data_IF_670548140417
#
_entry.id   IF_670548140417
#
_cell.length_a   1.000
_cell.length_b   1.000
_cell.length_c   1.000
_cell.angle_alpha   90.00
_cell.angle_beta   90.00
_cell.angle_gamma   90.00
#
_symmetry.space_group_name_H-M   'P 1'
#
loop_
_entity.id
_entity.type
_entity.pdbx_description
1 polymer ?
#
# COMPACT_ATOMS: atom_id res chain seq x y z
N UNK A 1 -8.90 -22.66 21.85
CA UNK A 1 -9.66 -21.50 21.82
C UNK A 1 -10.10 -20.49 21.48
N UNK A 2 -8.83 -19.61 20.76
CA UNK A 2 -8.86 -18.60 20.17
C UNK A 2 -9.03 -18.90 18.63
N UNK A 3 -7.63 -19.56 18.27
CA UNK A 3 -8.13 -19.93 16.88
C UNK A 3 -8.83 -21.15 16.66
N UNK A 4 -9.64 -21.81 17.18
CA UNK A 4 -10.85 -22.34 17.03
C UNK A 4 -12.01 -21.44 16.74
N UNK A 5 -12.34 -20.59 17.55
CA UNK A 5 -13.18 -19.11 17.94
C UNK A 5 -13.29 -18.83 15.88
N UNK A 6 -11.87 -18.30 15.41
CA UNK A 6 -11.67 -17.22 14.61
C UNK A 6 -11.66 -18.60 13.29
N UNK A 7 -11.17 -19.53 13.45
CA UNK A 7 -12.03 -20.51 12.27
C UNK A 7 -12.94 -21.08 11.71
N UNK A 8 -13.49 -20.85 12.96
CA UNK A 8 -14.99 -21.15 12.45
C UNK A 8 -15.71 -19.95 12.08
N UNK A 9 -15.36 -18.47 12.51
CA UNK A 9 -16.02 -17.58 12.11
C UNK A 9 -15.30 -16.93 10.87
N UNK A 10 -14.66 -17.59 10.29
CA UNK A 10 -14.16 -17.52 8.44
C UNK A 10 -14.97 -18.61 7.85
N UNK A 11 -14.75 -19.66 8.19
CA UNK A 11 -15.83 -20.87 7.30
C UNK A 11 -17.58 -19.86 7.32
N UNK A 12 -17.51 -19.32 8.64
CA UNK A 12 -19.20 -19.33 8.66
C UNK A 12 -19.45 -18.13 7.55
N UNK A 13 -18.44 -17.02 7.48
CA UNK A 13 -18.29 -15.95 6.60
C UNK A 13 -17.92 -15.73 5.16
N UNK A 14 -17.73 -17.26 4.81
CA UNK A 14 -17.38 -17.32 3.37
C UNK A 14 -18.28 -16.88 2.28
N UNK A 15 -19.33 -16.90 2.33
CA UNK A 15 -20.32 -16.28 1.83
C UNK A 15 -20.64 -14.50 1.80
N UNK A 16 -19.80 -13.99 3.01
CA UNK A 16 -19.98 -12.54 3.37
C UNK A 16 -18.81 -11.53 3.45
N UNK A 17 -18.17 -11.27 2.58
CA UNK A 17 -16.99 -10.86 1.97
C UNK A 17 -16.59 -9.65 3.21
N UNK A 18 -17.87 -8.51 3.50
CA UNK A 18 -18.15 -7.82 4.37
C UNK A 18 -17.42 -8.19 6.17
N UNK A 19 -18.08 -9.15 6.37
CA UNK A 19 -18.18 -10.22 7.90
C UNK A 19 -16.47 -11.07 7.67
N UNK A 20 -15.68 -11.44 6.78
CA UNK A 20 -14.74 -11.55 5.99
C UNK A 20 -13.50 -10.78 6.54
N UNK A 21 -13.51 -9.69 5.70
CA UNK A 21 -13.13 -8.55 5.97
C UNK A 21 -12.93 -8.36 7.35
N UNK A 22 -13.60 -8.03 8.33
CA UNK A 22 -13.70 -7.75 10.10
C UNK A 22 -13.25 -9.01 10.23
N UNK A 23 -13.24 -10.14 10.43
CA UNK A 23 -13.00 -11.12 10.83
C UNK A 23 -11.52 -10.90 10.36
N UNK A 24 -11.04 -11.15 9.73
CA UNK A 24 -9.83 -10.92 9.41
C UNK A 24 -8.72 -9.29 9.81
N UNK A 25 -9.43 -8.87 9.86
CA UNK A 25 -8.87 -7.29 10.01
C UNK A 25 -8.34 -7.70 11.92
N UNK A 26 -9.69 -8.10 12.50
CA UNK A 26 -9.47 -8.25 13.78
C UNK A 26 -8.21 -9.35 14.39
N UNK A 27 -7.84 -10.22 13.26
CA UNK A 27 -7.21 -11.23 13.51
C UNK A 27 -5.43 -10.51 13.59
N UNK A 28 -5.62 -9.64 12.86
CA UNK A 28 -4.13 -8.88 11.86
C UNK A 28 -4.00 -7.68 12.83
N UNK A 29 -5.31 -7.39 13.22
CA UNK A 29 -4.86 -5.60 14.11
C UNK A 29 -4.96 -6.22 15.42
N UNK A 30 -3.98 -6.77 15.87
CA UNK A 30 -3.35 -7.03 17.69
C UNK A 30 -2.76 -5.54 18.19
N UNK A 31 -2.53 -5.14 17.33
CA UNK A 31 -1.63 -3.83 17.75
C UNK A 31 -2.30 -2.31 17.10
N UNK A 32 -3.32 -2.55 16.86
CA UNK A 32 -3.87 -1.10 16.31
C UNK A 32 -5.00 -0.64 16.60
N UNK A 33 -5.11 -0.58 18.22
CA UNK A 33 -5.62 0.65 18.60
C UNK A 33 -4.10 1.48 19.00
N UNK A 34 -4.02 2.03 17.75
CA UNK A 34 -3.90 3.49 17.83
C UNK A 34 -4.32 4.02 19.10
N UNK A 35 -3.75 4.99 19.99
CA UNK A 35 -4.10 5.29 21.56
C UNK A 35 -5.30 6.80 20.53
N UNK A 36 -6.07 6.70 20.80
CA UNK A 36 -7.17 7.89 20.62
C UNK A 36 -5.95 9.00 20.56
N UNK A 37 -6.33 9.54 19.40
CA UNK A 37 -5.86 10.99 19.27
C UNK A 37 -6.14 11.83 19.87
N UNK A 38 -6.78 11.39 21.65
CA UNK A 38 -6.79 12.96 22.35
C UNK A 38 -6.15 14.10 22.40
N UNK A 39 -6.71 15.54 22.12
CA UNK A 39 -5.90 16.00 22.05
C UNK A 39 -6.73 17.75 20.90
N UNK A 40 -5.86 18.47 21.18
CA UNK A 40 -5.79 19.81 20.15
C UNK A 40 -6.03 19.46 18.54
N UNK A 41 -5.75 20.14 17.63
CA UNK A 41 -5.29 20.00 16.34
C UNK A 41 -4.28 20.48 15.95
N UNK A 42 -3.46 21.26 16.67
CA UNK A 42 -2.19 21.21 17.13
C UNK A 42 -1.37 20.25 17.96
N UNK A 43 -1.44 19.49 18.68
CA UNK A 43 -1.08 18.06 19.01
C UNK A 43 -1.02 17.10 18.15
N UNK A 44 -2.35 17.25 17.23
CA UNK A 44 -2.33 16.56 16.19
C UNK A 44 -1.07 16.37 14.72
N UNK A 45 -1.03 17.86 15.05
CA UNK A 45 0.40 17.89 13.72
C UNK A 45 1.48 18.04 14.12
N UNK A 46 1.71 18.12 15.36
CA UNK A 46 3.20 18.08 16.15
C UNK A 46 3.46 16.71 16.37
N UNK A 47 2.29 15.56 16.35
CA UNK A 47 2.66 14.08 16.31
C UNK A 47 2.52 13.53 14.87
N UNK A 48 1.90 14.20 14.11
CA UNK A 48 2.40 14.08 12.45
C UNK A 48 3.72 14.24 12.19
N UNK A 49 4.15 15.99 12.59
CA UNK A 49 5.70 16.00 12.30
C UNK A 49 6.56 15.31 12.74
N UNK A 50 6.48 14.72 14.03
CA UNK A 50 7.44 14.04 14.53
C UNK A 50 7.50 12.63 13.93
N UNK A 51 6.18 11.91 13.30
CA UNK A 51 6.50 11.11 12.91
C UNK A 51 7.13 10.90 11.37
N UNK A 52 6.70 11.65 10.89
CA UNK A 52 7.63 12.19 9.50
C UNK A 52 9.02 12.18 9.78
N UNK A 53 9.60 12.87 10.64
CA UNK A 53 11.26 12.99 11.07
C UNK A 53 11.50 11.39 11.54
N UNK A 54 10.81 11.28 12.08
CA UNK A 54 11.60 9.36 12.87
C UNK A 54 11.42 8.88 11.89
N UNK A 55 10.68 8.96 10.54
CA UNK A 55 10.67 7.82 9.31
C UNK A 55 11.78 8.17 8.54
N UNK A 56 11.93 9.09 8.35
CA UNK A 56 13.19 10.04 7.44
C UNK A 56 14.50 9.09 7.97
N UNK A 57 14.48 9.70 9.52
CA UNK A 57 15.73 9.19 10.38
C UNK A 57 16.06 7.76 10.12
N UNK A 58 14.42 6.76 10.37
CA UNK A 58 15.25 5.42 10.27
C UNK A 58 15.47 5.25 8.96
N UNK A 59 14.73 5.56 7.79
CA UNK A 59 15.61 5.14 6.63
C UNK A 59 16.54 5.93 6.22
N UNK A 60 17.14 7.15 6.35
CA UNK A 60 18.35 7.46 6.32
C UNK A 60 19.68 6.51 7.00
N UNK A 61 18.91 5.76 8.17
CA UNK A 61 19.50 5.36 9.18
C UNK A 61 19.80 3.51 8.95
N UNK A 62 19.03 3.31 7.90
CA UNK A 62 18.90 1.72 7.43
C UNK A 62 19.93 2.02 6.16
N UNK A 63 19.68 3.04 4.60
CA UNK A 63 21.09 3.52 4.35
C UNK A 63 22.05 2.96 4.63
N UNK A 64 22.28 2.22 5.05
CA UNK A 64 23.75 1.46 5.24
C UNK A 64 24.29 1.17 3.76
N UNK A 65 25.11 1.81 3.39
CA UNK A 65 26.27 1.62 2.22
C UNK A 65 26.16 0.85 1.26
N UNK A 66 25.47 0.64 0.45
CA UNK A 66 25.27 -0.41 -0.75
C UNK A 66 25.55 -1.76 -0.04
N UNK A 67 25.32 -3.11 0.35
CA UNK A 67 26.14 -4.03 0.89
C UNK A 67 26.46 -4.88 -0.26
N UNK A 68 27.39 -4.46 -0.97
CA UNK A 68 27.59 -5.31 -2.71
C UNK A 68 27.25 -6.44 -2.67
N UNK A 69 26.20 -6.37 -2.87
CA UNK A 69 25.44 -7.78 -2.91
C UNK A 69 25.63 -8.92 -3.64
N UNK A 70 26.59 -9.34 -3.20
CA UNK A 70 27.59 -10.51 -4.40
C UNK A 70 26.12 -11.86 -4.21
N UNK A 71 25.52 -10.84 -5.34
CA UNK A 71 24.25 -11.72 -5.25
C UNK A 71 24.40 -12.33 -7.16
N UNK A 72 24.22 -13.74 -7.07
CA UNK A 72 24.72 -14.67 -7.99
C UNK A 72 23.48 -14.31 -9.05
N UNK A 73 24.22 -13.37 -9.98
CA UNK A 73 23.17 -14.14 -11.61
C UNK A 73 21.16 -13.06 -11.73
N UNK A 74 21.50 -11.86 -11.21
CA UNK A 74 20.96 -10.76 -11.83
C UNK A 74 21.68 -9.92 -12.56
N UNK A 75 21.81 -9.89 -13.49
CA UNK A 75 22.31 -8.92 -14.46
C UNK A 75 22.10 -7.40 -14.42
N UNK A 76 22.62 -6.82 -13.88
CA UNK A 76 22.65 -5.61 -13.87
C UNK A 76 21.57 -4.78 -14.96
N UNK A 77 20.36 -4.59 -13.97
CA UNK A 77 19.37 -3.82 -15.22
C UNK A 77 20.00 -2.44 -15.53
N UNK A 78 20.58 -2.23 -16.75
CA UNK A 78 21.30 -1.37 -17.37
C UNK A 78 20.10 -0.12 -17.89
N UNK A 79 19.89 0.81 -16.73
CA UNK A 79 18.70 1.54 -17.27
C UNK A 79 19.17 2.57 -18.51
N UNK A 80 20.02 2.56 -19.17
CA UNK A 80 20.56 3.22 -20.34
C UNK A 80 20.45 2.65 -21.43
N UNK A 81 19.50 1.13 -21.28
CA UNK A 81 19.38 0.51 -22.38
C UNK A 81 17.49 0.87 -22.67
N UNK A 82 17.05 1.69 -22.09
CA UNK A 82 15.84 1.93 -21.70
C UNK A 82 15.42 3.11 -23.13
N UNK A 83 15.15 2.97 -24.27
CA UNK A 83 14.36 4.76 -24.65
C UNK A 83 14.17 5.64 -24.09
N UNK A 84 14.49 6.55 -23.89
CA UNK A 84 13.87 8.21 -23.16
C UNK A 84 12.49 8.06 -23.46
N UNK A 85 11.70 8.50 -22.86
CA UNK A 85 10.19 8.63 -23.74
C UNK A 85 9.86 9.95 -23.47
N UNK A 86 9.48 10.94 -24.36
CA UNK A 86 9.30 12.49 -24.08
C UNK A 86 8.05 12.30 -23.97
N UNK A 87 7.73 13.70 -23.22
CA UNK A 87 5.96 14.17 -23.20
C UNK A 87 4.93 13.89 -24.52
N UNK A 88 5.73 14.36 -25.52
CA UNK A 88 4.45 13.95 -26.72
C UNK A 88 4.70 12.41 -27.30
N UNK A 89 5.31 11.88 -26.88
CA UNK A 89 5.31 10.05 -26.79
C UNK A 89 4.35 9.41 -25.87
N UNK A 90 4.54 10.28 -24.55
CA UNK A 90 2.95 10.15 -23.37
C UNK A 90 1.60 10.66 -23.88
N UNK A 91 2.07 11.83 -24.85
CA UNK A 91 0.47 12.30 -24.86
C UNK A 91 -0.19 11.73 -26.14
N UNK A 92 0.44 11.10 -27.63
CA UNK A 92 0.66 10.65 -28.15
C UNK A 92 -0.22 9.11 -28.30
N UNK A 93 0.52 8.30 -26.79
CA UNK A 93 -0.08 7.45 -26.44
C UNK A 93 -1.05 7.33 -25.55
N UNK A 94 -1.44 8.33 -24.51
CA UNK A 94 -2.67 8.60 -23.87
C UNK A 94 -3.93 8.89 -24.76
N UNK A 95 -3.20 9.95 -26.09
CA UNK A 95 -4.74 10.42 -26.26
C UNK A 95 -5.36 9.09 -27.86
N UNK A 96 -4.14 8.19 -28.03
CA UNK A 96 -4.98 7.01 -28.53
C UNK A 96 -5.97 5.84 -28.05
N UNK A 97 -5.77 6.17 -26.67
CA UNK A 97 -6.39 5.14 -25.51
C UNK A 97 -7.65 5.83 -26.02
N UNK A 98 -8.31 4.91 -26.03
CA UNK A 98 -9.94 4.71 -26.23
C UNK A 98 -10.37 4.53 -24.84
N UNK A 99 -11.14 5.89 -24.37
CA UNK A 99 -12.08 5.85 -23.09
C UNK A 99 -12.57 5.01 -22.12
N UNK A 100 -12.68 3.30 -22.87
CA UNK A 100 -13.40 2.46 -22.28
C UNK A 100 -12.67 1.40 -22.16
N UNK A 101 -11.54 1.49 -21.96
CA UNK A 101 -10.17 0.19 -21.55
C UNK A 101 -9.60 0.19 -20.39
N UNK A 102 -10.54 0.36 -18.76
CA UNK A 102 -9.96 0.11 -17.70
C UNK A 102 -11.08 -0.54 -17.73
N UNK A 103 -10.90 -2.18 -18.22
CA UNK A 103 -11.42 -3.22 -17.52
C UNK A 103 -11.52 -3.34 -15.72
N UNK A 104 -10.99 -2.30 -15.27
CA UNK A 104 -10.85 -2.61 -13.38
C UNK A 104 -11.50 -1.29 -13.39
N UNK A 105 -12.30 -0.82 -13.99
CA UNK A 105 -12.97 0.83 -13.74
C UNK A 105 -14.17 0.29 -13.19
N UNK A 106 -13.98 0.48 -11.61
CA UNK A 106 -15.14 -0.08 -11.28
C UNK A 106 -16.44 1.10 -11.76
N UNK A 107 -17.64 0.23 -12.18
CA UNK A 107 -18.68 1.09 -12.53
C UNK A 107 -19.17 1.74 -11.07
N UNK A 108 -19.19 3.60 -11.05
CA UNK A 108 -19.59 3.66 -9.94
C UNK A 108 -20.86 3.32 -9.32
N UNK A 109 -20.80 2.99 -8.31
CA UNK A 109 -22.29 2.24 -7.48
C UNK A 109 -23.76 3.34 -7.17
N UNK A 110 -23.09 4.54 -7.88
CA UNK A 110 -23.97 5.50 -8.13
C UNK A 110 -25.00 5.54 -9.22
N UNK A 111 -24.33 4.77 -10.32
CA UNK A 111 -24.82 4.47 -11.54
C UNK A 111 -25.77 3.62 -11.95
N UNK A 112 -25.89 2.30 -10.58
CA UNK A 112 -27.13 1.19 -10.49
C UNK A 112 -28.28 1.70 -9.47
#
# INVERSE_FOLDING_TARGET
AKCSHFSALIVSAESRPATLFRVTHSLLNVRGVGEPLQGTTEEFVQFLLDKIAQIRTDLDSDWAEPTEMTGAGLSPVLWDEFESVTPEDVDRVVGAMSSTTCLLDPCPSWLV
#
